data_IF_511134597533
#
_entry.id   IF_511134597533
#
_cell.length_a   1.000
_cell.length_b   1.000
_cell.length_c   1.000
_cell.angle_alpha   90.00
_cell.angle_beta   90.00
_cell.angle_gamma   90.00
#
_symmetry.space_group_name_H-M   'P 1'
#
loop_
_entity.id
_entity.type
_entity.pdbx_description
1 polymer ?
#
# COMPACT_ATOMS: atom_id res chain seq x y z
N UNK A 1 0.55 -42.90 6.72
CA UNK A 1 1.38 -42.28 6.56
C UNK A 1 1.84 -40.81 6.24
N UNK A 2 1.77 -39.76 6.92
CA UNK A 2 1.42 -38.64 6.75
C UNK A 2 2.29 -38.02 6.02
N UNK A 3 2.34 -37.34 4.42
CA UNK A 3 2.84 -36.90 3.81
C UNK A 3 3.65 -35.43 4.32
N UNK A 4 5.41 -35.23 4.73
CA UNK A 4 5.65 -33.57 5.46
C UNK A 4 5.27 -32.76 4.04
N UNK A 5 4.26 -32.00 4.14
CA UNK A 5 4.34 -30.51 3.65
C UNK A 5 5.40 -30.09 3.58
N UNK A 6 6.78 -29.59 3.26
CA UNK A 6 7.64 -28.94 3.28
C UNK A 6 6.77 -27.15 3.12
N UNK A 7 6.74 -26.48 3.99
CA UNK A 7 5.91 -25.21 3.65
C UNK A 7 6.87 -24.71 2.52
N UNK A 8 6.66 -24.25 1.65
CA UNK A 8 7.12 -23.34 0.43
C UNK A 8 7.80 -22.03 1.11
N UNK A 9 9.19 -21.97 0.90
CA UNK A 9 9.92 -20.43 1.86
C UNK A 9 8.76 -19.64 1.05
N UNK A 10 8.58 -18.78 2.13
CA UNK A 10 8.08 -17.20 1.65
C UNK A 10 8.62 -16.51 0.65
N UNK A 11 8.92 -16.99 -0.67
CA UNK A 11 9.42 -15.97 -1.66
C UNK A 11 8.83 -14.34 -1.00
N UNK A 12 10.05 -13.69 -0.61
CA UNK A 12 9.97 -12.48 -0.23
C UNK A 12 10.15 -11.64 -1.44
N UNK A 13 9.10 -11.50 -2.48
CA UNK A 13 9.31 -10.72 -3.49
C UNK A 13 9.44 -9.39 -3.63
N UNK A 14 10.57 -8.61 -3.16
CA UNK A 14 10.89 -7.65 -2.70
C UNK A 14 10.40 -6.87 -3.79
N UNK A 15 9.90 -5.53 -3.88
CA UNK A 15 10.17 -4.42 -5.13
C UNK A 15 10.58 -4.77 -6.38
N UNK A 16 9.68 -5.32 -7.23
CA UNK A 16 10.43 -5.66 -8.92
C UNK A 16 10.18 -4.37 -9.98
N UNK A 17 10.60 -4.16 -10.45
CA UNK A 17 10.38 -2.75 -11.91
C UNK A 17 9.16 -3.04 -12.17
N UNK A 18 8.01 -2.51 -12.21
CA UNK A 18 7.25 -2.49 -13.24
C UNK A 18 7.29 -3.26 -15.28
N UNK A 19 6.86 -3.56 -15.66
CA UNK A 19 6.66 -3.49 -16.73
C UNK A 19 6.83 -1.76 -17.60
N UNK A 20 7.05 -1.71 -18.93
CA UNK A 20 6.26 -0.58 -19.53
C UNK A 20 4.99 -0.09 -19.27
N UNK A 21 4.91 0.78 -19.55
CA UNK A 21 3.49 1.34 -19.56
C UNK A 21 2.82 0.92 -18.23
N UNK A 22 3.43 0.14 -17.06
CA UNK A 22 2.22 0.07 -16.21
C UNK A 22 2.84 1.48 -14.90
N UNK A 23 1.50 1.83 -13.91
CA UNK A 23 1.65 2.75 -13.74
C UNK A 23 1.44 1.90 -11.78
N UNK A 24 2.75 2.27 -10.90
CA UNK A 24 2.48 1.91 -9.53
C UNK A 24 1.88 2.90 -8.60
N UNK A 25 0.94 2.22 -7.86
CA UNK A 25 0.18 3.01 -6.84
C UNK A 25 0.14 3.01 -5.56
N UNK A 26 1.31 3.93 -5.11
CA UNK A 26 1.72 3.65 -3.66
C UNK A 26 0.44 4.46 -2.99
N UNK A 27 -0.07 3.34 -1.75
CA UNK A 27 -0.82 4.00 -0.93
C UNK A 27 -0.40 3.74 0.77
N UNK A 28 -0.47 4.98 1.21
CA UNK A 28 -0.54 5.02 2.98
C UNK A 28 -1.81 5.20 3.38
N UNK A 29 -1.76 5.21 5.05
CA UNK A 29 -2.54 5.57 5.61
C UNK A 29 -2.38 6.33 6.93
N UNK A 30 -2.27 6.99 7.84
CA UNK A 30 -1.58 7.39 8.97
C UNK A 30 -3.12 7.97 9.59
N UNK A 31 -3.10 7.25 11.15
CA UNK A 31 -3.97 7.69 11.94
C UNK A 31 -3.47 8.79 13.22
N UNK A 32 -4.25 10.17 13.49
CA UNK A 32 -4.09 10.32 14.67
C UNK A 32 -4.97 10.81 15.52
N UNK A 33 -4.98 10.32 16.62
CA UNK A 33 -6.23 10.34 17.37
C UNK A 33 -7.44 9.99 16.33
N UNK A 34 -8.76 10.92 16.36
CA UNK A 34 -9.77 10.91 15.55
C UNK A 34 -9.66 11.21 14.49
N UNK A 35 -8.75 11.55 13.43
CA UNK A 35 -8.25 12.15 12.51
C UNK A 35 -7.69 10.95 11.62
N UNK A 36 -7.85 10.56 10.39
CA UNK A 36 -7.52 9.49 9.49
C UNK A 36 -7.40 10.12 8.06
N UNK A 37 -5.34 9.95 8.10
CA UNK A 37 -5.53 10.66 6.11
C UNK A 37 -4.84 9.62 5.44
N UNK A 38 -5.01 9.31 4.38
CA UNK A 38 -4.65 8.97 3.47
C UNK A 38 -4.00 9.60 2.45
N UNK A 39 -2.68 9.19 1.82
CA UNK A 39 -1.89 9.40 0.59
C UNK A 39 -2.03 8.15 -0.75
N UNK A 40 -1.73 8.98 -1.69
CA UNK A 40 -2.25 8.10 -2.64
C UNK A 40 -0.70 8.90 -3.74
N UNK A 41 -0.10 7.98 -4.51
CA UNK A 41 1.16 8.39 -5.05
C UNK A 41 1.05 7.73 -6.59
N UNK A 42 1.05 8.02 -7.53
CA UNK A 42 1.42 7.02 -9.04
C UNK A 42 2.70 7.22 -9.18
N UNK A 43 3.14 6.40 -9.93
CA UNK A 43 4.24 5.91 -10.89
C UNK A 43 4.49 5.11 -11.85
N UNK A 44 5.11 6.10 -12.48
CA UNK A 44 5.53 5.21 -13.56
C UNK A 44 6.80 3.79 -13.09
N UNK A 45 6.55 2.95 -14.22
CA UNK A 45 7.35 2.18 -14.54
C UNK A 45 9.30 2.39 -14.17
N UNK A 46 9.45 4.10 -14.61
CA UNK A 46 10.73 4.48 -14.16
C UNK A 46 11.48 5.02 -12.27
N UNK A 47 9.91 4.73 -12.40
CA UNK A 47 9.65 5.71 -11.09
C UNK A 47 9.53 6.97 -10.67
N UNK A 48 9.10 7.60 -12.02
CA UNK A 48 8.93 9.01 -12.35
C UNK A 48 7.53 8.94 -11.72
N UNK A 49 7.36 10.52 -11.12
CA UNK A 49 5.75 11.03 -9.86
C UNK A 49 5.10 11.36 -11.36
N UNK A 50 3.81 10.59 -11.46
CA UNK A 50 3.20 11.24 -12.30
C UNK A 50 1.81 11.87 -11.77
N UNK A 51 1.52 12.04 -10.81
CA UNK A 51 0.40 12.94 -9.54
C UNK A 51 0.45 11.86 -8.07
N UNK A 52 -0.24 12.67 -7.26
CA UNK A 52 -0.70 12.23 -6.23
C UNK A 52 -1.79 13.13 -5.81
N UNK A 53 -2.54 12.00 -4.24
CA UNK A 53 -3.38 12.87 -4.14
C UNK A 53 -2.99 12.98 -2.34
N UNK A 54 -3.83 13.78 -1.72
CA UNK A 54 -3.75 13.61 -0.05
C UNK A 54 -5.66 13.58 -0.24
N UNK A 55 -5.85 12.88 0.70
CA UNK A 55 -7.35 12.85 1.32
C UNK A 55 -7.61 12.49 2.72
N UNK A 56 -7.76 13.87 3.23
CA UNK A 56 -7.96 14.09 5.18
C UNK A 56 -9.49 13.90 5.08
N UNK A 57 -9.87 13.04 6.62
CA UNK A 57 -11.08 12.73 6.63
C UNK A 57 -10.60 12.85 8.32
N UNK A 58 -11.93 13.74 8.39
CA UNK A 58 -11.74 13.70 10.29
C UNK A 58 -13.13 12.32 10.51
N UNK A 59 -13.04 11.65 10.66
CA UNK A 59 -13.75 10.42 11.41
C UNK A 59 -14.01 10.40 12.86
N UNK A 60 -15.43 10.69 13.34
CA UNK A 60 -14.92 10.77 14.86
C UNK A 60 -15.20 8.52 15.13
N UNK A 61 -13.96 8.35 15.01
CA UNK A 61 -13.59 6.90 15.49
C UNK A 61 -13.51 7.11 17.05
N UNK A 62 -14.64 6.24 17.36
CA UNK A 62 -14.77 5.54 18.74
C UNK A 62 -13.49 4.74 19.45
N UNK A 63 -12.76 4.82 19.10
CA UNK A 63 -11.26 4.36 19.63
C UNK A 63 -10.96 4.18 21.16
N UNK A 64 -11.34 3.64 21.97
CA UNK A 64 -10.26 3.62 22.79
C UNK A 64 -8.67 2.99 23.18
N UNK A 65 -7.98 4.01 22.91
CA UNK A 65 -6.41 3.22 22.39
C UNK A 65 -5.37 4.79 21.98
N UNK A 66 -4.21 4.76 22.79
CA UNK A 66 -3.31 5.84 22.43
C UNK A 66 -2.27 5.01 21.71
N UNK A 67 -2.25 4.61 20.14
CA UNK A 67 -1.47 4.04 19.44
C UNK A 67 -1.25 4.16 17.77
N UNK A 68 -1.11 5.52 17.47
CA UNK A 68 -0.40 5.19 16.12
C UNK A 68 -0.22 4.24 15.47
N UNK A 69 -1.21 3.72 14.43
CA UNK A 69 -0.58 2.79 13.27
C UNK A 69 -0.47 3.08 12.10
N UNK A 70 0.51 3.50 11.55
CA UNK A 70 0.98 3.37 10.11
C UNK A 70 0.60 2.06 9.41
N UNK A 71 -0.19 2.17 8.18
CA UNK A 71 -0.19 0.87 7.10
C UNK A 71 0.27 0.93 6.06
N UNK A 72 1.29 0.93 5.67
CA UNK A 72 2.12 1.13 4.20
C UNK A 72 1.14 0.11 3.50
N UNK A 73 0.41 0.36 2.49
CA UNK A 73 0.29 -0.77 1.16
C UNK A 73 0.32 -0.60 0.25
N UNK A 74 0.95 -1.52 -0.59
CA UNK A 74 1.81 -0.80 -1.78
C UNK A 74 0.45 -2.20 -2.64
N UNK A 75 -0.04 -1.57 -4.05
CA UNK A 75 -0.48 -2.25 -5.15
C UNK A 75 -0.32 -1.80 -6.18
N UNK A 76 -0.41 -2.81 -7.41
CA UNK A 76 -0.09 -2.72 -8.80
C UNK A 76 -1.38 -2.62 -9.19
N UNK A 77 -1.62 -1.58 -10.71
CA UNK A 77 -2.83 -1.19 -11.34
C UNK A 77 -1.98 -0.97 -13.02
N UNK A 78 -2.92 -2.06 -13.02
CA UNK A 78 -3.08 -1.97 -14.52
C UNK A 78 -4.05 -1.65 -15.38
N UNK A 79 -4.27 -0.64 -16.20
CA UNK A 79 -5.22 -0.09 -16.76
C UNK A 79 -5.58 -1.10 -18.30
N UNK A 80 -6.99 -1.56 -18.36
CA UNK A 80 -6.95 -2.08 -19.65
C UNK A 80 -6.95 -1.37 -20.89
N UNK A 81 -6.50 -1.07 -21.76
CA UNK A 81 -6.86 -0.57 -23.24
C UNK A 81 -8.43 -1.13 -23.63
#
# INVERSE_FOLDING_TARGET
MERPMIPKPVVEKGWQKPRPRVVKINFDAAVDGRRMSFGVLARDHNGFVLGGTRVFWKITLALSGPSCRRWLSVWSWRGKE
#
